data_IF_800568094452
#
_entry.id   IF_800568094452
#
_cell.length_a   1.000
_cell.length_b   1.000
_cell.length_c   1.000
_cell.angle_alpha   90.00
_cell.angle_beta   90.00
_cell.angle_gamma   90.00
#
_symmetry.space_group_name_H-M   'P 1'
#
loop_
_entity.id
_entity.type
_entity.pdbx_description
1 polymer ?
#
# COMPACT_ATOMS: atom_id res chain seq x y z
N UNK A 1 -17.15 11.17 -27.01
CA UNK A 1 -16.95 9.34 -26.91
C UNK A 1 -18.02 10.08 -25.55
N UNK A 2 -18.93 9.97 -25.29
CA UNK A 2 -19.85 9.64 -24.03
C UNK A 2 -19.13 8.67 -23.11
N UNK A 3 -18.83 8.81 -22.27
CA UNK A 3 -18.51 7.11 -21.61
C UNK A 3 -20.21 7.04 -20.12
N UNK A 4 -20.86 6.15 -21.00
CA UNK A 4 -22.21 6.39 -20.25
C UNK A 4 -21.78 5.49 -18.54
N UNK A 5 -22.45 6.91 -17.89
CA UNK A 5 -22.40 6.97 -16.38
C UNK A 5 -22.70 5.40 -15.46
N UNK A 6 -23.93 5.12 -16.67
CA UNK A 6 -24.57 3.90 -15.91
C UNK A 6 -24.55 2.95 -15.95
N UNK A 7 -23.29 2.35 -16.39
CA UNK A 7 -22.42 0.46 -16.35
C UNK A 7 -21.12 0.81 -15.41
N UNK A 8 -21.87 1.58 -13.88
CA UNK A 8 -20.45 1.32 -13.34
C UNK A 8 -21.28 0.03 -12.02
N UNK A 9 -20.65 -1.16 -12.00
CA UNK A 9 -20.82 -2.30 -10.99
C UNK A 9 -20.24 -2.00 -10.08
N UNK A 10 -21.38 -1.30 -9.24
CA UNK A 10 -21.29 -1.09 -7.80
C UNK A 10 -20.73 -2.32 -7.41
N UNK A 11 -19.47 -2.45 -7.01
CA UNK A 11 -18.83 -3.96 -6.37
C UNK A 11 -19.65 -4.12 -5.29
N UNK A 12 -19.79 -5.55 -4.64
CA UNK A 12 -20.72 -5.96 -3.55
C UNK A 12 -21.10 -5.08 -2.84
N UNK A 13 -21.81 -4.50 -2.43
CA UNK A 13 -22.68 -3.85 -1.54
C UNK A 13 -22.12 -4.68 -0.12
N UNK A 14 -21.28 -4.38 1.02
CA UNK A 14 -21.36 -4.96 2.29
C UNK A 14 -22.52 -4.38 2.57
N UNK A 15 -23.38 -5.00 2.66
CA UNK A 15 -24.39 -5.75 3.43
C UNK A 15 -24.11 -6.16 4.86
N UNK A 16 -23.89 -5.35 5.66
CA UNK A 16 -23.69 -5.82 7.06
C UNK A 16 -24.96 -6.34 7.22
N UNK A 17 -25.14 -7.50 7.45
CA UNK A 17 -26.43 -8.38 7.66
C UNK A 17 -26.27 -8.40 9.60
N UNK A 18 -26.52 -6.88 9.36
CA UNK A 18 -27.08 -6.31 11.23
C UNK A 18 -28.25 -8.23 11.74
N UNK A 19 -27.35 -9.04 12.22
CA UNK A 19 -27.80 -9.91 12.35
C UNK A 19 -28.32 -9.21 13.98
N UNK A 20 -30.14 -8.85 13.62
CA UNK A 20 -30.67 -8.65 14.29
C UNK A 20 -31.68 -10.04 15.45
N UNK A 21 -31.58 -9.78 16.40
CA UNK A 21 -31.77 -10.63 17.15
C UNK A 21 -31.15 -12.06 17.64
N UNK A 22 -29.83 -11.28 18.29
CA UNK A 22 -29.00 -12.19 19.24
C UNK A 22 -29.56 -11.52 20.57
N UNK A 23 -30.67 -11.90 21.11
CA UNK A 23 -31.35 -11.49 21.91
C UNK A 23 -30.63 -12.72 23.08
N UNK A 24 -29.57 -12.00 23.46
CA UNK A 24 -28.53 -13.22 24.69
C UNK A 24 -30.05 -13.66 25.75
N UNK A 25 -30.66 -14.98 25.80
CA UNK A 25 -31.41 -14.64 26.52
C UNK A 25 -30.45 -15.62 27.76
N UNK A 26 -29.64 -15.25 28.07
CA UNK A 26 -28.08 -16.12 29.10
C UNK A 26 -28.76 -15.65 30.51
N UNK A 27 -29.97 -15.82 30.75
CA UNK A 27 -30.26 -15.66 32.62
C UNK A 27 -31.38 -16.94 32.77
N UNK A 28 -31.38 -17.98 32.04
CA UNK A 28 -32.64 -19.24 32.30
C UNK A 28 -32.98 -19.80 31.45
N UNK A 29 -31.99 -21.05 31.09
CA UNK A 29 -32.32 -22.27 31.30
C UNK A 29 -32.52 -23.65 31.80
N UNK A 30 -32.79 -23.29 33.40
CA UNK A 30 -33.18 -24.26 34.58
C UNK A 30 -34.70 -23.96 34.05
N UNK A 31 -35.30 -22.97 33.56
CA UNK A 31 -37.04 -22.48 33.08
C UNK A 31 -37.11 -23.00 32.16
N UNK A 32 -38.02 -24.45 31.92
CA UNK A 32 -39.36 -24.51 31.15
C UNK A 32 -40.42 -23.39 31.24
N UNK A 33 -41.02 -22.23 30.51
CA UNK A 33 -41.58 -21.70 30.41
C UNK A 33 -43.30 -22.31 31.35
N UNK A 34 -43.09 -23.96 31.44
CA UNK A 34 -43.91 -24.81 32.00
C UNK A 34 -42.97 -25.58 33.19
N UNK A 35 -43.43 -24.58 34.23
CA UNK A 35 -43.05 -25.53 35.86
C UNK A 35 -44.32 -25.88 36.16
N UNK A 36 -44.13 -27.37 35.71
CA UNK A 36 -45.23 -28.08 36.15
C UNK A 36 -44.87 -28.83 37.38
N UNK A 37 -44.81 -28.24 38.58
CA UNK A 37 -44.24 -29.08 40.03
C UNK A 37 -44.39 -30.14 40.17
N UNK A 38 -45.16 -30.54 39.55
CA UNK A 38 -45.65 -32.15 39.55
C UNK A 38 -44.53 -33.02 39.20
N UNK A 39 -44.28 -32.35 38.04
CA UNK A 39 -43.46 -33.22 37.26
C UNK A 39 -41.51 -33.40 38.10
N UNK A 40 -41.88 -31.98 38.75
CA UNK A 40 -40.26 -31.71 39.04
C UNK A 40 -40.40 -32.67 40.21
N UNK A 41 -41.75 -32.88 40.88
CA UNK A 41 -41.50 -33.93 42.38
C UNK A 41 -41.20 -35.36 41.96
N UNK A 42 -42.06 -35.88 40.91
CA UNK A 42 -41.86 -37.08 39.88
C UNK A 42 -40.42 -37.20 39.96
N UNK A 43 -39.67 -36.44 39.11
CA UNK A 43 -37.56 -36.42 38.96
C UNK A 43 -37.46 -36.68 40.03
N UNK A 44 -37.59 -35.80 41.03
CA UNK A 44 -36.78 -36.16 42.80
C UNK A 44 -37.24 -37.19 43.29
N UNK A 45 -38.26 -37.27 42.99
CA UNK A 45 -38.54 -38.88 43.68
C UNK A 45 -38.11 -40.29 42.75
N UNK A 46 -37.49 -39.83 41.73
CA UNK A 46 -36.80 -40.83 40.77
C UNK A 46 -35.62 -40.68 40.92
N UNK A 47 -34.68 -40.18 42.00
CA UNK A 47 -33.48 -40.05 42.61
C UNK A 47 -33.11 -38.73 41.44
N UNK A 48 -33.43 -37.97 40.87
CA UNK A 48 -33.09 -36.91 40.17
C UNK A 48 -32.74 -35.67 41.03
N UNK A 49 -31.37 -35.14 41.00
CA UNK A 49 -30.88 -33.96 41.86
C UNK A 49 -30.57 -33.06 40.80
N UNK A 50 -31.05 -32.35 41.43
CA UNK A 50 -31.17 -30.50 40.46
C UNK A 50 -29.63 -30.14 40.28
N UNK A 51 -29.07 -29.81 38.77
CA UNK A 51 -28.08 -29.55 38.12
C UNK A 51 -27.12 -30.46 37.96
N UNK A 52 -27.48 -32.17 37.72
CA UNK A 52 -26.92 -33.22 37.80
C UNK A 52 -27.41 -33.56 36.53
N UNK A 53 -26.48 -34.10 35.56
CA UNK A 53 -27.40 -34.69 33.99
C UNK A 53 -27.95 -36.29 34.31
N UNK A 54 -29.15 -36.54 33.55
CA UNK A 54 -29.48 -37.90 34.01
C UNK A 54 -29.11 -39.48 33.53
N UNK A 55 -28.88 -39.99 34.03
CA UNK A 55 -27.75 -41.22 33.38
C UNK A 55 -26.87 -41.87 34.91
N UNK A 56 -26.13 -42.96 34.44
CA UNK A 56 -24.76 -43.03 35.13
C UNK A 56 -23.93 -42.18 34.84
N UNK A 57 -23.07 -41.51 36.71
CA UNK A 57 -22.14 -40.80 36.99
C UNK A 57 -20.73 -40.96 35.81
N UNK A 58 -20.41 -41.82 35.04
CA UNK A 58 -19.86 -42.49 34.16
C UNK A 58 -19.65 -41.22 32.83
N UNK A 59 -20.96 -41.20 32.77
CA UNK A 59 -21.53 -40.74 31.42
C UNK A 59 -21.55 -38.89 31.53
N UNK A 60 -21.01 -37.84 31.09
CA UNK A 60 -21.40 -36.60 30.80
C UNK A 60 -22.53 -36.35 30.16
N UNK A 61 -23.52 -36.69 30.61
CA UNK A 61 -24.99 -36.27 30.16
C UNK A 61 -24.86 -34.43 29.80
N UNK A 62 -26.06 -34.65 29.15
CA UNK A 62 -26.73 -32.89 28.64
C UNK A 62 -27.09 -32.35 29.13
N UNK A 63 -27.04 -31.29 30.41
CA UNK A 63 -27.49 -30.54 31.05
C UNK A 63 -28.95 -29.51 30.68
N UNK A 64 -28.75 -29.53 29.16
CA UNK A 64 -29.63 -27.95 29.10
C UNK A 64 -30.22 -29.29 27.46
N UNK A 65 -32.02 -28.86 27.32
CA UNK A 65 -32.28 -29.01 25.96
C UNK A 65 -31.52 -29.02 24.55
N UNK A 66 -31.08 -30.27 23.59
CA UNK A 66 -30.35 -29.55 22.89
C UNK A 66 -31.18 -28.32 21.82
N UNK A 67 -30.61 -27.35 21.17
CA UNK A 67 -31.22 -26.15 20.58
C UNK A 67 -31.65 -26.69 19.26
N UNK A 68 -32.45 -26.95 19.08
CA UNK A 68 -33.23 -26.58 17.52
C UNK A 68 -33.19 -25.19 16.44
N UNK A 69 -32.24 -25.24 15.84
CA UNK A 69 -32.06 -24.16 15.08
C UNK A 69 -33.09 -24.19 13.79
N UNK A 70 -34.16 -23.55 14.05
CA UNK A 70 -35.65 -23.51 12.94
C UNK A 70 -34.80 -23.02 11.19
N UNK A 71 -34.76 -23.46 10.93
CA UNK A 71 -34.14 -23.03 9.46
C UNK A 71 -35.59 -21.99 9.04
N UNK A 72 -35.80 -21.22 8.60
CA UNK A 72 -36.35 -20.47 7.36
C UNK A 72 -36.01 -20.73 5.78
N UNK A 73 -37.12 -21.35 5.52
CA UNK A 73 -37.45 -21.40 3.77
C UNK A 73 -37.04 -22.68 3.48
N UNK A 74 -36.90 -22.81 2.61
CA UNK A 74 -36.81 -24.00 1.21
C UNK A 74 -35.50 -24.55 0.56
N UNK A 75 -34.05 -23.90 1.24
CA UNK A 75 -33.33 -23.97 0.86
C UNK A 75 -32.70 -25.29 0.84
N UNK A 76 -31.75 -25.73 0.15
CA UNK A 76 -31.16 -27.15 0.55
C UNK A 76 -30.18 -26.83 1.56
N UNK A 77 -30.21 -28.24 2.38
CA UNK A 77 -28.95 -28.28 3.57
C UNK A 77 -27.47 -28.07 3.04
N UNK A 78 -26.57 -27.24 3.79
CA UNK A 78 -25.34 -26.75 2.91
C UNK A 78 -25.48 -25.42 1.83
N UNK A 79 -26.41 -24.85 1.85
CA UNK A 79 -26.60 -23.33 1.28
C UNK A 79 -25.69 -22.80 1.75
N UNK A 80 -26.42 -22.43 2.83
CA UNK A 80 -25.67 -20.99 3.39
C UNK A 80 -24.01 -21.10 3.64
N UNK A 81 -23.45 -22.06 3.61
CA UNK A 81 -22.28 -22.44 3.89
C UNK A 81 -21.47 -22.28 2.75
N UNK A 82 -22.48 -22.78 1.27
CA UNK A 82 -21.66 -22.60 0.03
C UNK A 82 -21.77 -21.40 -0.27
N UNK A 83 -23.00 -20.34 -0.01
CA UNK A 83 -23.27 -18.90 -0.40
C UNK A 83 -21.70 -17.93 0.05
N UNK A 84 -21.67 -18.70 1.72
CA UNK A 84 -20.81 -18.02 2.47
C UNK A 84 -19.09 -18.18 1.29
N UNK A 85 -19.32 -19.20 1.27
CA UNK A 85 -17.95 -19.61 0.32
C UNK A 85 -17.94 -19.06 -0.95
N UNK A 86 -18.72 -18.99 -1.74
CA UNK A 86 -18.61 -18.05 -2.77
C UNK A 86 -18.40 -16.56 -3.05
N UNK A 87 -19.40 -16.10 -1.40
CA UNK A 87 -18.91 -14.89 -1.01
C UNK A 87 -17.37 -14.36 -0.63
N UNK A 88 -17.06 -14.99 0.02
CA UNK A 88 -15.20 -15.38 0.33
C UNK A 88 -14.87 -15.11 -0.87
N UNK A 89 -14.74 -16.12 -1.96
CA UNK A 89 -14.40 -15.72 -2.73
C UNK A 89 -14.32 -14.55 -3.85
N UNK A 90 -15.25 -14.03 -4.31
CA UNK A 90 -15.68 -13.28 -4.77
C UNK A 90 -15.07 -11.95 -4.11
N UNK A 91 -14.88 -11.48 -2.91
CA UNK A 91 -14.54 -10.39 -2.46
C UNK A 91 -12.67 -10.79 -2.14
N UNK A 92 -12.22 -11.80 -2.00
CA UNK A 92 -10.91 -12.41 -2.31
C UNK A 92 -10.76 -11.84 -3.50
N UNK A 93 -11.37 -12.42 -4.89
CA UNK A 93 -10.76 -12.10 -6.65
C UNK A 93 -11.09 -10.39 -6.44
N UNK A 94 -11.96 -9.27 -6.06
CA UNK A 94 -11.90 -8.63 -5.73
C UNK A 94 -10.78 -7.59 -5.25
N UNK A 95 -10.38 -8.03 -3.86
CA UNK A 95 -9.27 -7.58 -3.07
C UNK A 95 -7.79 -7.90 -4.13
N UNK A 96 -7.89 -8.61 -4.29
CA UNK A 96 -6.46 -9.71 -5.55
C UNK A 96 -6.13 -8.12 -6.79
N UNK A 97 -7.80 -8.11 -7.46
CA UNK A 97 -7.69 -7.13 -8.62
C UNK A 97 -7.27 -5.67 -8.52
N UNK A 98 -7.59 -5.17 -6.59
CA UNK A 98 -7.77 -3.98 -6.08
C UNK A 98 -6.42 -3.50 -5.65
N UNK A 99 -5.47 -4.49 -5.09
CA UNK A 99 -4.36 -4.48 -4.50
C UNK A 99 -3.36 -4.43 -5.86
N UNK A 100 -3.80 -5.19 -7.28
CA UNK A 100 -2.82 -4.86 -8.26
C UNK A 100 -3.03 -3.87 -9.16
N UNK A 101 -4.03 -2.82 -8.79
CA UNK A 101 -4.63 -1.89 -9.72
C UNK A 101 -3.68 -0.81 -8.77
N UNK A 102 -3.49 -0.86 -7.49
CA UNK A 102 -3.00 -0.05 -6.73
C UNK A 102 -1.16 -0.29 -6.29
N UNK A 103 -0.60 -1.31 -6.54
CA UNK A 103 0.73 -1.57 -7.25
C UNK A 103 0.94 -0.98 -8.50
N UNK A 104 0.50 -0.99 -9.22
CA UNK A 104 1.01 -0.59 -10.89
C UNK A 104 0.61 0.91 -10.99
N UNK A 105 -0.46 1.89 -9.94
CA UNK A 105 -0.31 2.91 -9.63
C UNK A 105 0.99 3.46 -8.63
N UNK A 106 1.01 2.85 -8.00
CA UNK A 106 2.22 3.18 -6.88
C UNK A 106 3.84 3.16 -8.27
N UNK A 107 4.09 1.84 -8.95
CA UNK A 107 5.34 2.08 -9.29
C UNK A 107 5.23 3.28 -10.52
N UNK A 108 3.95 3.51 -11.25
CA UNK A 108 4.01 4.49 -12.52
C UNK A 108 4.61 5.75 -11.69
N UNK A 109 3.71 6.09 -10.27
CA UNK A 109 4.34 7.31 -9.48
C UNK A 109 5.75 7.09 -9.22
N UNK A 110 6.16 6.02 -8.80
CA UNK A 110 7.68 6.01 -8.15
C UNK A 110 8.29 6.32 -9.39
N UNK A 111 8.37 5.72 -10.60
CA UNK A 111 9.35 6.27 -11.92
C UNK A 111 8.77 7.48 -12.04
N UNK A 112 7.94 8.25 -12.01
CA UNK A 112 7.35 9.68 -12.08
C UNK A 112 8.47 10.68 -11.27
N UNK A 113 8.36 10.35 -9.49
CA UNK A 113 8.86 10.69 -8.61
C UNK A 113 10.48 10.63 -8.88
N UNK A 114 11.13 9.31 -9.21
CA UNK A 114 12.84 9.35 -9.56
C UNK A 114 12.54 10.42 -10.79
N UNK A 115 12.10 10.23 -11.82
CA UNK A 115 12.53 11.48 -13.08
C UNK A 115 12.35 12.78 -12.25
N UNK A 116 11.86 13.09 -11.32
CA UNK A 116 11.09 14.47 -10.99
C UNK A 116 12.17 14.97 -10.11
N UNK A 117 12.67 13.50 -9.02
CA UNK A 117 13.77 13.81 -8.10
C UNK A 117 15.34 14.15 -9.36
N UNK A 118 15.52 13.65 -9.83
CA UNK A 118 16.53 13.45 -11.49
C UNK A 118 16.73 15.19 -11.23
N UNK A 119 15.81 15.28 -11.76
CA UNK A 119 15.55 16.52 -12.97
C UNK A 119 16.02 17.72 -11.85
N UNK A 120 15.46 18.07 -10.42
CA UNK A 120 16.02 18.59 -9.83
C UNK A 120 17.33 18.77 -9.03
N UNK A 121 17.93 16.93 -9.03
CA UNK A 121 19.17 17.10 -9.12
C UNK A 121 20.49 17.83 -9.84
N UNK A 122 19.90 17.36 -11.05
CA UNK A 122 20.49 17.99 -12.31
C UNK A 122 20.61 19.44 -12.31
N UNK A 123 19.66 20.17 -12.15
CA UNK A 123 19.45 21.31 -11.83
C UNK A 123 20.29 22.08 -10.98
N UNK A 124 20.04 21.34 -9.42
CA UNK A 124 21.04 21.81 -8.46
C UNK A 124 22.47 21.30 -8.31
N UNK A 125 23.33 20.79 -9.38
CA UNK A 125 24.58 20.32 -10.00
C UNK A 125 25.03 21.33 -10.84
N UNK A 126 24.51 21.59 -11.63
CA UNK A 126 23.67 23.03 -12.44
C UNK A 126 24.40 24.49 -12.05
N UNK A 127 23.13 24.77 -11.19
CA UNK A 127 23.10 25.90 -10.51
C UNK A 127 24.74 26.10 -9.74
N UNK A 128 24.76 25.17 -8.63
CA UNK A 128 25.74 25.09 -7.82
C UNK A 128 27.53 24.93 -8.52
N UNK A 129 27.48 24.23 -9.58
CA UNK A 129 28.70 24.63 -10.50
C UNK A 129 28.61 26.40 -11.12
N UNK A 130 27.92 26.59 -11.86
CA UNK A 130 27.88 28.54 -11.88
C UNK A 130 27.68 29.07 -10.91
N UNK A 131 27.28 28.94 -9.61
CA UNK A 131 27.77 29.74 -8.21
C UNK A 131 29.53 29.67 -8.07
N UNK A 132 29.77 28.77 -8.46
CA UNK A 132 31.63 28.23 -8.75
C UNK A 132 32.08 28.52 -9.25
N UNK A 133 31.70 29.47 -10.39
CA UNK A 133 32.57 29.43 -11.98
C UNK A 133 32.88 28.73 -12.69
N UNK A 134 32.40 27.46 -11.91
CA UNK A 134 32.87 26.26 -12.68
C UNK A 134 32.12 25.91 -13.65
N UNK A 135 30.92 26.78 -13.99
CA UNK A 135 30.28 26.50 -15.64
C UNK A 135 29.92 27.85 -15.77
N UNK A 136 29.57 28.48 -16.73
CA UNK A 136 29.29 29.75 -17.21
C UNK A 136 27.75 29.86 -18.10
N UNK A 137 26.97 30.12 -17.49
CA UNK A 137 25.38 29.83 -17.82
C UNK A 137 25.45 30.90 -19.36
N UNK A 138 25.53 31.56 -19.50
CA UNK A 138 25.40 32.68 -20.76
C UNK A 138 26.27 31.66 -21.90
N UNK A 139 27.84 31.19 -21.17
CA UNK A 139 28.82 30.74 -22.48
C UNK A 139 27.74 29.44 -23.02
N UNK A 140 27.30 28.86 -22.05
CA UNK A 140 27.10 27.05 -21.89
C UNK A 140 25.15 27.41 -22.81
N UNK A 141 24.44 28.27 -23.11
CA UNK A 141 23.29 28.88 -23.35
C UNK A 141 23.15 28.98 -24.74
N UNK A 142 24.18 30.00 -25.27
CA UNK A 142 24.68 30.65 -26.60
C UNK A 142 24.84 29.64 -27.38
N UNK A 143 25.26 28.58 -27.52
CA UNK A 143 25.54 27.38 -28.29
C UNK A 143 25.47 26.02 -27.88
N UNK A 144 24.14 25.38 -28.49
CA UNK A 144 24.22 23.59 -27.96
C UNK A 144 25.72 23.10 -28.11
N UNK A 145 26.62 23.80 -29.30
CA UNK A 145 27.32 22.59 -29.04
C UNK A 145 28.88 22.73 -28.05
N UNK A 146 28.44 23.72 -26.78
CA UNK A 146 29.38 24.26 -25.79
C UNK A 146 29.09 23.23 -24.76
N UNK A 147 27.42 22.60 -24.26
CA UNK A 147 26.92 22.21 -23.68
C UNK A 147 28.05 20.70 -23.31
N UNK A 148 28.39 19.79 -24.84
CA UNK A 148 29.62 19.13 -24.35
C UNK A 148 30.71 19.27 -23.20
N UNK A 149 30.78 20.35 -22.96
CA UNK A 149 32.06 21.24 -21.82
C UNK A 149 31.72 21.42 -20.78
N UNK A 150 30.08 21.22 -20.67
CA UNK A 150 29.38 20.99 -18.79
C UNK A 150 29.26 19.36 -18.90
N UNK A 151 29.50 19.12 -17.39
CA UNK A 151 28.82 18.32 -16.55
C UNK A 151 28.19 17.28 -17.52
N UNK A 152 28.41 15.65 -17.82
CA UNK A 152 27.37 14.96 -18.64
C UNK A 152 26.47 14.82 -17.62
N UNK A 153 26.03 15.24 -16.36
CA UNK A 153 24.80 15.03 -15.66
C UNK A 153 24.10 15.99 -16.18
N UNK A 154 23.96 16.97 -16.31
CA UNK A 154 23.47 18.20 -16.54
C UNK A 154 23.85 18.39 -18.05
N UNK A 155 24.32 18.26 -18.92
CA UNK A 155 23.96 17.97 -20.42
C UNK A 155 22.53 17.97 -20.89
N UNK A 156 21.94 17.19 -20.61
CA UNK A 156 20.67 16.96 -21.37
C UNK A 156 19.61 18.45 -21.49
N UNK A 157 19.61 18.85 -19.68
CA UNK A 157 18.99 19.81 -19.46
C UNK A 157 19.40 21.22 -19.88
N UNK A 158 20.84 21.63 -20.09
CA UNK A 158 21.75 22.38 -20.73
C UNK A 158 20.98 22.15 -22.78
N UNK A 159 20.96 20.88 -23.01
CA UNK A 159 20.73 21.24 -24.32
C UNK A 159 19.27 21.68 -24.47
N UNK A 160 18.41 21.31 -24.19
CA UNK A 160 16.92 21.44 -24.16
C UNK A 160 16.59 22.80 -23.56
N UNK A 161 17.28 23.54 -22.73
CA UNK A 161 17.56 24.79 -22.64
C UNK A 161 17.57 25.50 -23.74
N UNK A 162 18.90 25.17 -24.65
CA UNK A 162 19.90 25.83 -25.56
C UNK A 162 19.48 25.87 -26.94
N UNK A 163 18.86 24.67 -27.38
CA UNK A 163 18.50 24.42 -28.45
C UNK A 163 17.39 23.38 -28.75
N UNK A 164 15.42 23.57 -28.53
CA UNK A 164 14.61 23.14 -27.97
C UNK A 164 14.87 22.31 -29.90
N UNK A 165 15.33 22.81 -30.94
CA UNK A 165 14.93 21.67 -32.21
C UNK A 165 16.46 21.60 -32.65
N UNK A 166 17.60 21.30 -32.31
CA UNK A 166 19.13 21.00 -33.07
C UNK A 166 19.42 19.65 -33.16
N UNK A 167 19.50 18.90 -34.15
CA UNK A 167 20.00 17.69 -34.40
C UNK A 167 21.73 17.76 -33.86
N UNK A 168 22.00 17.42 -32.95
CA UNK A 168 23.39 17.31 -32.31
C UNK A 168 24.28 16.02 -32.74
N UNK A 169 25.59 16.38 -32.88
CA UNK A 169 26.23 14.87 -33.08
C UNK A 169 25.84 14.78 -32.21
N UNK A 170 25.83 12.97 -32.22
CA UNK A 170 25.62 11.96 -30.91
C UNK A 170 27.06 12.12 -30.46
N UNK A 171 26.38 12.01 -28.79
CA UNK A 171 28.07 12.42 -27.61
C UNK A 171 27.89 11.28 -26.82
N UNK A 172 29.01 10.35 -27.02
CA UNK A 172 28.98 9.07 -26.82
C UNK A 172 28.49 9.09 -25.12
N UNK A 173 28.81 9.74 -24.46
CA UNK A 173 29.17 9.71 -23.58
C UNK A 173 27.70 10.64 -22.17
N UNK A 174 26.76 11.23 -23.19
CA UNK A 174 25.56 11.98 -22.17
C UNK A 174 25.06 10.19 -22.98
N UNK A 175 24.68 9.50 -24.23
CA UNK A 175 24.39 8.21 -24.37
C UNK A 175 24.63 7.18 -23.41
N UNK A 176 25.58 7.20 -22.91
CA UNK A 176 25.92 5.97 -21.82
C UNK A 176 25.52 6.20 -20.88
N UNK A 177 25.40 7.69 -20.46
CA UNK A 177 24.69 8.13 -19.05
C UNK A 177 23.28 7.78 -19.18
N UNK A 178 22.29 8.76 -20.67
CA UNK A 178 21.45 8.25 -20.60
C UNK A 178 20.85 6.47 -20.00
N UNK A 179 21.29 5.76 -20.99
CA UNK A 179 21.16 4.21 -21.03
C UNK A 179 21.40 3.39 -19.29
N UNK A 180 21.99 4.18 -18.74
CA UNK A 180 21.64 3.48 -17.10
C UNK A 180 20.29 4.07 -16.58
N UNK A 181 20.08 3.38 -15.57
CA UNK A 181 18.91 3.17 -14.61
C UNK A 181 18.68 5.00 -14.24
N UNK A 182 17.38 5.53 -14.24
CA UNK A 182 17.22 6.30 -13.69
C UNK A 182 17.71 5.92 -11.85
N UNK A 183 18.27 4.84 -11.16
CA UNK A 183 18.19 5.00 -10.08
C UNK A 183 20.35 5.35 -9.83
N UNK A 184 20.91 4.94 -10.94
CA UNK A 184 22.18 4.96 -10.96
C UNK A 184 22.20 6.64 -11.57
N UNK A 185 21.61 7.23 -12.25
CA UNK A 185 21.47 8.65 -12.29
C UNK A 185 21.45 9.50 -10.88
N UNK A 186 20.73 9.35 -10.25
CA UNK A 186 20.51 9.28 -9.33
C UNK A 186 21.71 9.19 -8.30
N UNK A 187 21.30 8.36 -7.92
CA UNK A 187 23.03 8.17 -6.95
C UNK A 187 24.39 8.70 -8.01
N UNK A 188 25.24 8.62 -9.35
CA UNK A 188 25.89 9.58 -9.63
C UNK A 188 25.58 11.05 -9.59
N UNK A 189 24.40 11.52 -10.07
CA UNK A 189 23.92 13.12 -9.54
C UNK A 189 24.26 13.43 -7.79
N UNK A 190 23.75 12.66 -7.36
CA UNK A 190 23.74 13.01 -5.61
C UNK A 190 25.31 12.88 -5.02
N UNK A 191 25.87 11.63 -5.47
CA UNK A 191 27.31 11.89 -5.52
C UNK A 191 28.65 13.04 -5.85
N UNK A 192 27.89 13.38 -6.95
CA UNK A 192 28.56 14.55 -7.67
C UNK A 192 28.43 15.75 -6.82
N UNK A 193 26.89 16.24 -6.51
CA UNK A 193 26.59 17.12 -5.63
C UNK A 193 27.48 17.46 -3.95
N UNK A 194 27.50 15.80 -3.41
CA UNK A 194 28.17 15.57 -2.23
C UNK A 194 29.48 15.85 -2.17
N UNK A 195 30.35 15.10 -3.14
CA UNK A 195 31.62 15.52 -3.23
C UNK A 195 32.29 16.91 -3.33
N UNK A 196 31.59 17.21 -4.29
CA UNK A 196 31.91 18.44 -5.58
C UNK A 196 31.34 19.65 -4.18
N UNK A 197 30.13 19.73 -4.54
CA UNK A 197 29.85 21.38 -3.63
C UNK A 197 29.36 20.86 -1.58
N UNK A 198 29.76 19.58 -1.18
CA UNK A 198 29.49 19.46 0.33
C UNK A 198 27.95 19.56 0.16
N UNK A 199 27.18 19.07 -0.50
CA UNK A 199 25.47 19.58 -0.68
C UNK A 199 25.14 18.24 -0.69
N UNK A 200 24.12 17.99 0.24
CA UNK A 200 23.14 16.50 0.22
C UNK A 200 21.69 17.30 -0.38
N UNK A 201 21.25 16.50 -1.19
CA UNK A 201 19.82 17.20 -1.86
C UNK A 201 18.69 16.38 -1.06
N UNK A 202 18.83 15.59 0.07
CA UNK A 202 18.02 14.96 0.42
C UNK A 202 17.49 15.95 2.04
N UNK A 203 19.03 16.34 2.28
CA UNK A 203 18.81 17.21 3.41
C UNK A 203 18.51 19.00 3.14
N UNK A 204 19.01 18.90 1.73
CA UNK A 204 18.44 20.51 1.38
C UNK A 204 19.19 21.74 1.80
N UNK A 205 20.92 20.65 2.44
CA UNK A 205 21.57 21.90 3.38
C UNK A 205 23.02 21.60 2.70
N UNK A 206 24.05 22.68 2.17
CA UNK A 206 25.25 23.16 1.77
C UNK A 206 26.33 23.19 3.21
N UNK A 207 26.81 22.19 3.27
CA UNK A 207 27.52 21.75 4.12
C UNK A 207 29.20 22.49 3.86
N UNK A 208 29.76 23.07 5.10
CA UNK A 208 31.18 23.56 4.79
C UNK A 208 32.46 22.92 4.01
N UNK A 209 32.37 21.35 4.76
CA UNK A 209 33.77 20.75 4.17
C UNK A 209 33.14 18.85 4.56
N UNK A 210 33.87 18.30 4.43
CA UNK A 210 33.76 16.93 3.85
C UNK A 210 33.25 16.22 5.42
N UNK A 211 34.21 16.68 6.56
CA UNK A 211 33.58 16.53 7.94
C UNK A 211 31.93 16.61 8.58
N UNK A 212 31.83 18.18 8.17
CA UNK A 212 30.70 18.33 8.93
C UNK A 212 29.28 17.67 7.49
N UNK A 213 29.69 17.40 6.36
CA UNK A 213 29.05 15.93 5.80
C UNK A 213 29.27 14.59 6.42
N UNK A 214 29.81 14.52 7.22
CA UNK A 214 29.62 13.31 8.04
C UNK A 214 28.37 13.25 8.89
N UNK A 215 27.45 14.41 9.39
CA UNK A 215 26.85 14.34 10.41
C UNK A 215 25.40 14.02 9.45
N UNK A 216 25.49 13.86 8.05
CA UNK A 216 24.31 13.73 6.95
C UNK A 216 24.04 12.33 7.40
N UNK A 217 22.74 11.95 7.42
CA UNK A 217 22.04 10.92 7.47
C UNK A 217 22.34 9.09 6.90
N UNK A 218 22.50 9.73 5.93
CA UNK A 218 23.21 8.88 4.52
C UNK A 218 23.20 9.36 3.25
N UNK A 219 23.38 8.85 1.72
CA UNK A 219 22.93 9.04 0.74
C UNK A 219 21.94 8.44 -0.18
N UNK A 220 21.08 7.75 0.78
CA UNK A 220 20.01 7.58 -0.31
C UNK A 220 18.64 8.18 0.81
N UNK A 221 17.58 8.32 -0.11
CA UNK A 221 16.56 9.01 0.60
C UNK A 221 15.75 8.07 1.58
N UNK A 222 15.98 6.89 1.46
CA UNK A 222 15.45 6.06 2.91
C UNK A 222 16.25 6.08 3.86
N UNK A 223 17.12 6.86 4.02
CA UNK A 223 18.37 7.17 5.22
C UNK A 223 17.92 8.41 5.87
N UNK A 224 17.29 8.88 5.20
CA UNK A 224 16.52 10.46 5.66
C UNK A 224 14.74 10.61 5.95
#
# INVERSE_FOLDING_TARGET
MTVDYMDMDFGPTVEESVDSNNESNTLGAVYSPYKSDKAARMMKSMGYEEGRPLGKPSQNGILEPIQVQKRDGRQGIGFDTEKKRKHSLEVHEYNVVKSEFRSRVREEQDSVKMRTQLAKMQEACFNLDCQRAVADEDELLSDPTKARRANVLYRRPILERACANLVLETDPDLDKFEALSIEEQLEMANSYLRKKHYYCFWCGVLYDDDYDLMSCPGNSEKAH
#
